data_IF_607045325332
#
_entry.id   IF_607045325332
#
_cell.length_a   1.000
_cell.length_b   1.000
_cell.length_c   1.000
_cell.angle_alpha   90.00
_cell.angle_beta   90.00
_cell.angle_gamma   90.00
#
_symmetry.space_group_name_H-M   'P 1'
#
loop_
_entity.id
_entity.type
_entity.pdbx_description
1 polymer ?
#
# COMPACT_ATOMS: atom_id res chain seq x y z
N UNK A 1 0.03 -2.08 -22.06
CA UNK A 1 -0.18 -2.76 -20.15
C UNK A 1 0.18 -3.83 -19.70
N UNK A 2 0.95 -3.38 -18.22
CA UNK A 2 1.87 -4.52 -17.98
C UNK A 2 1.41 -4.81 -16.44
N UNK A 3 1.10 -5.78 -15.64
CA UNK A 3 1.06 -5.85 -14.35
C UNK A 3 2.14 -6.86 -14.19
N UNK A 4 2.92 -6.52 -12.91
CA UNK A 4 3.69 -7.29 -11.74
C UNK A 4 3.15 -7.61 -10.18
N UNK A 5 3.19 -8.69 -10.56
CA UNK A 5 3.19 -9.02 -8.07
C UNK A 5 4.73 -9.07 -7.86
N UNK A 6 4.97 -7.75 -6.74
CA UNK A 6 5.83 -7.56 -6.66
C UNK A 6 6.43 -8.09 -4.85
N UNK A 7 5.19 -8.31 -4.32
CA UNK A 7 5.27 -8.33 -3.09
C UNK A 7 3.60 -9.09 -2.62
N UNK A 8 3.60 -9.98 -1.45
CA UNK A 8 2.65 -10.53 -0.90
C UNK A 8 2.28 -11.48 -1.92
N UNK A 9 2.89 -12.24 -2.46
CA UNK A 9 2.84 -12.93 -3.67
C UNK A 9 3.46 -14.70 -2.83
N UNK A 10 2.71 -15.34 -2.57
CA UNK A 10 2.81 -16.74 -2.11
C UNK A 10 3.28 -16.23 -0.15
N UNK A 11 3.18 -15.08 0.12
CA UNK A 11 3.22 -14.42 1.36
C UNK A 11 2.13 -13.19 1.94
N UNK A 12 1.74 -13.24 3.15
CA UNK A 12 0.85 -12.38 3.74
C UNK A 12 0.88 -11.09 3.59
N UNK A 13 2.14 -10.57 4.17
CA UNK A 13 2.97 -9.22 4.76
C UNK A 13 3.18 -8.49 2.96
N UNK A 14 3.70 -7.27 3.36
CA UNK A 14 4.40 -6.33 2.08
C UNK A 14 4.00 -5.90 0.42
N UNK A 15 2.51 -6.10 0.67
CA UNK A 15 1.59 -5.73 -0.50
C UNK A 15 2.40 -4.72 -1.32
N UNK A 16 2.35 -5.09 -2.56
CA UNK A 16 2.93 -4.01 -3.54
C UNK A 16 2.69 -4.82 -4.99
N UNK A 17 2.47 -4.03 -5.71
CA UNK A 17 2.42 -4.54 -7.29
C UNK A 17 2.50 -3.24 -7.60
N UNK A 18 3.43 -3.93 -8.86
CA UNK A 18 3.34 -2.69 -10.32
C UNK A 18 2.71 -2.40 -11.40
N UNK A 19 2.46 -1.64 -11.99
CA UNK A 19 1.07 -1.34 -13.18
C UNK A 19 2.65 -0.23 -13.99
N UNK A 20 2.30 -0.45 -15.57
CA UNK A 20 2.97 -0.01 -16.41
C UNK A 20 1.38 0.13 -17.52
N UNK A 21 0.94 1.12 -17.55
CA UNK A 21 0.06 1.42 -18.84
C UNK A 21 -0.37 3.27 -18.95
N UNK A 22 -0.92 3.10 -19.95
CA UNK A 22 -1.05 4.96 -20.62
C UNK A 22 0.43 6.00 -20.67
N UNK A 23 1.25 5.38 -20.45
CA UNK A 23 2.95 5.68 -20.06
C UNK A 23 3.20 6.17 -19.01
N UNK A 24 2.59 5.87 -17.71
CA UNK A 24 2.67 5.53 -16.42
C UNK A 24 3.10 4.54 -15.83
N UNK A 25 3.57 5.07 -14.51
CA UNK A 25 4.45 3.73 -13.68
C UNK A 25 3.37 3.84 -12.00
N UNK A 26 2.77 2.95 -11.85
CA UNK A 26 1.69 2.72 -10.62
C UNK A 26 2.48 1.75 -9.84
N UNK A 27 2.02 2.14 -8.94
CA UNK A 27 1.96 1.16 -7.87
C UNK A 27 0.41 0.80 -7.05
N UNK A 28 0.31 -0.18 -6.77
CA UNK A 28 -0.75 -0.97 -5.85
C UNK A 28 -0.15 -1.20 -4.45
N UNK A 29 -0.60 -0.39 -3.28
CA UNK A 29 0.19 -0.47 -2.38
C UNK A 29 1.70 -0.28 -2.51
N UNK A 30 2.36 0.30 -1.35
CA UNK A 30 3.69 -0.10 -1.33
C UNK A 30 4.01 -0.32 0.23
N UNK A 31 3.97 -1.78 0.76
CA UNK A 31 4.15 -2.32 2.34
C UNK A 31 5.42 -3.20 2.71
N UNK A 32 5.91 -2.56 3.62
CA UNK A 32 6.84 -3.36 4.42
C UNK A 32 6.66 -4.72 4.49
N UNK A 33 7.32 -5.65 4.25
CA UNK A 33 7.36 -7.24 4.97
C UNK A 33 7.38 -7.31 6.69
N UNK A 34 7.01 -7.93 7.00
CA UNK A 34 6.28 -7.98 8.52
C UNK A 34 7.25 -9.59 8.64
N UNK A 35 7.92 -9.91 9.68
CA UNK A 35 7.59 -11.21 10.47
C UNK A 35 8.95 -12.01 9.72
N UNK A 36 8.87 -13.06 9.46
CA UNK A 36 9.95 -13.92 9.33
C UNK A 36 9.38 -14.65 7.86
N UNK A 37 9.30 -13.72 6.75
CA UNK A 37 8.51 -14.39 5.49
C UNK A 37 9.98 -15.31 4.58
N UNK A 38 8.91 -16.24 3.93
CA UNK A 38 10.15 -17.24 3.39
C UNK A 38 10.15 -17.04 1.71
N UNK A 39 9.63 -15.60 1.72
CA UNK A 39 9.45 -15.25 0.25
C UNK A 39 9.97 -13.19 0.48
N UNK A 40 10.43 -12.74 -0.12
CA UNK A 40 11.11 -11.77 0.09
C UNK A 40 10.59 -10.97 -1.61
N UNK A 41 10.06 -9.85 -0.94
CA UNK A 41 9.37 -8.69 -2.03
C UNK A 41 10.78 -8.53 -3.03
N UNK A 42 10.15 -8.47 -4.43
CA UNK A 42 11.12 -8.24 -5.24
C UNK A 42 11.35 -6.73 -5.62
N UNK A 43 12.22 -6.27 -5.92
CA UNK A 43 12.32 -4.92 -6.37
C UNK A 43 11.70 -4.37 -7.48
N UNK A 44 10.66 -2.92 -7.21
CA UNK A 44 10.77 -1.80 -7.91
C UNK A 44 10.98 -2.13 -9.54
N UNK A 45 10.73 -2.25 -10.47
CA UNK A 45 11.33 -2.51 -11.77
C UNK A 45 12.03 -1.24 -12.09
N UNK A 46 11.53 0.28 -11.53
CA UNK A 46 11.77 1.47 -11.34
C UNK A 46 12.44 1.92 -10.49
N UNK A 47 13.25 3.71 -10.96
CA UNK A 47 13.84 4.05 -9.85
C UNK A 47 12.47 4.90 -9.24
N UNK A 48 12.60 4.97 -8.12
CA UNK A 48 11.47 5.64 -7.34
C UNK A 48 11.05 7.07 -7.77
N UNK A 49 11.71 7.88 -8.21
CA UNK A 49 11.80 9.46 -9.29
C UNK A 49 10.95 9.09 -10.61
N UNK A 50 10.65 7.97 -10.57
CA UNK A 50 9.89 7.35 -12.08
C UNK A 50 8.38 6.97 -11.96
N UNK A 51 7.98 6.27 -10.51
CA UNK A 51 7.00 6.07 -9.99
C UNK A 51 6.07 7.74 -10.34
N UNK A 52 5.12 7.60 -10.99
CA UNK A 52 3.75 8.66 -11.05
C UNK A 52 2.63 8.65 -10.19
N UNK A 53 2.22 7.13 -10.11
CA UNK A 53 1.01 7.67 -8.96
C UNK A 53 1.19 5.82 -8.07
N UNK A 54 0.86 6.50 -6.60
CA UNK A 54 0.63 5.02 -5.99
C UNK A 54 -0.82 5.31 -5.70
N UNK A 55 -1.50 3.98 -5.60
CA UNK A 55 -2.85 3.80 -5.57
C UNK A 55 -2.66 3.02 -4.08
N UNK A 56 -3.42 3.19 -2.78
CA UNK A 56 -3.13 2.98 -1.73
C UNK A 56 -4.50 1.89 -1.28
N UNK A 57 -4.61 1.12 -0.74
CA UNK A 57 -5.89 0.32 -0.27
C UNK A 57 -6.35 1.01 1.16
N UNK A 58 -4.87 0.45 2.07
CA UNK A 58 -5.74 1.12 3.34
C UNK A 58 -3.85 1.00 4.18
N UNK A 59 -3.85 1.57 5.34
CA UNK A 59 -3.02 2.17 5.91
C UNK A 59 -2.10 1.45 7.04
N UNK A 60 -2.47 -0.38 6.84
CA UNK A 60 -1.87 -1.43 7.81
C UNK A 60 0.17 -1.55 6.83
N UNK A 61 0.78 -1.09 7.80
CA UNK A 61 2.25 -1.42 7.65
C UNK A 61 2.62 -2.19 6.57
N UNK A 62 1.61 -3.43 6.17
CA UNK A 62 2.79 -4.03 5.72
C UNK A 62 1.63 -4.02 3.74
N UNK A 63 1.04 -2.72 4.00
CA UNK A 63 0.00 -1.87 2.54
C UNK A 63 1.02 -0.67 2.27
N UNK A 64 1.40 0.39 3.67
CA UNK A 64 1.79 1.51 3.15
C UNK A 64 3.22 1.82 3.96
N UNK A 65 3.81 0.88 4.38
CA UNK A 65 4.76 1.09 5.12
C UNK A 65 6.20 1.42 4.71
N UNK A 66 6.16 1.06 3.20
CA UNK A 66 7.55 1.74 2.68
C UNK A 66 7.29 2.81 1.51
N UNK A 67 6.21 3.41 2.09
CA UNK A 67 5.69 4.98 0.97
C UNK A 67 7.03 5.96 1.99
N UNK A 68 7.73 5.99 3.13
CA UNK A 68 8.72 6.70 3.47
C UNK A 68 9.84 6.57 2.43
N UNK A 69 10.19 5.28 2.73
CA UNK A 69 11.44 4.89 2.02
C UNK A 69 11.38 5.33 0.59
N UNK A 70 10.08 5.17 -0.24
CA UNK A 70 9.65 5.33 -1.06
C UNK A 70 10.23 7.02 -1.71
N UNK A 71 9.81 7.92 -1.03
CA UNK A 71 9.72 9.47 -1.12
C UNK A 71 11.35 9.42 -0.69
N UNK A 72 11.96 8.81 0.24
CA UNK A 72 13.41 8.89 0.41
C UNK A 72 14.35 8.61 -0.96
N UNK A 73 13.62 7.91 -1.37
CA UNK A 73 14.66 7.40 -2.98
C UNK A 73 13.83 8.38 -3.62
N UNK A 74 13.46 9.82 -3.65
CA UNK A 74 13.28 10.53 -4.76
C UNK A 74 11.53 10.36 -5.22
N UNK A 75 11.31 9.78 -5.11
CA UNK A 75 9.60 9.78 -5.45
C UNK A 75 8.82 11.17 -4.93
N UNK A 76 8.29 11.25 -6.46
CA UNK A 76 7.83 13.17 -6.57
C UNK A 76 6.31 12.85 -6.95
N UNK A 77 5.69 11.53 -6.94
CA UNK A 77 4.33 11.47 -7.83
C UNK A 77 3.22 11.51 -6.96
N UNK A 78 2.03 11.10 -7.03
CA UNK A 78 0.78 11.27 -6.20
C UNK A 78 0.48 9.78 -5.60
N UNK A 79 0.14 9.91 -4.31
CA UNK A 79 -0.19 8.79 -3.48
C UNK A 79 -2.16 9.21 -3.16
N UNK A 80 -3.01 8.39 -3.62
CA UNK A 80 -4.40 8.33 -3.67
C UNK A 80 -4.65 7.60 -3.13
N UNK A 81 -5.53 8.10 -1.70
CA UNK A 81 -5.94 7.03 -0.72
C UNK A 81 -7.34 8.02 -0.18
N UNK A 82 -8.43 7.12 0.23
CA UNK A 82 -9.85 7.74 0.89
C UNK A 82 -8.52 8.59 2.51
N UNK A 83 -9.62 9.79 2.51
CA UNK A 83 -9.69 10.68 3.66
C UNK A 83 -9.16 10.08 5.05
N UNK A 84 -10.04 8.88 5.33
CA UNK A 84 -9.62 8.23 6.45
C UNK A 84 -8.53 7.57 6.25
N UNK A 85 -8.04 6.95 5.50
CA UNK A 85 -6.59 6.27 4.83
C UNK A 85 -5.19 6.81 5.38
N UNK A 86 -5.45 8.35 4.34
CA UNK A 86 -4.77 9.11 4.88
C UNK A 86 -4.32 9.65 6.08
N UNK A 87 -5.50 10.06 6.90
CA UNK A 87 -5.50 10.40 8.12
C UNK A 87 -4.37 9.25 9.12
N UNK A 88 -5.18 7.95 9.02
CA UNK A 88 -4.61 6.64 9.38
C UNK A 88 -3.05 6.58 9.09
N UNK A 89 -2.06 6.94 8.02
CA UNK A 89 -1.35 6.30 7.85
C UNK A 89 -0.28 8.14 8.31
N UNK A 90 -0.47 9.23 8.53
CA UNK A 90 -0.21 10.16 9.22
C UNK A 90 0.22 9.78 10.22
N UNK A 91 -0.50 9.01 11.23
CA UNK A 91 0.10 8.33 12.63
C UNK A 91 0.92 6.99 12.91
N UNK A 92 0.34 5.87 11.44
CA UNK A 92 1.01 4.78 11.80
C UNK A 92 2.26 5.21 10.76
N UNK A 93 2.75 6.00 10.36
CA UNK A 93 4.02 6.27 9.39
C UNK A 93 5.13 6.81 10.49
N UNK A 94 4.70 7.64 10.68
CA UNK A 94 5.43 8.60 11.69
C UNK A 94 5.51 7.17 13.03
N UNK A 95 4.79 6.64 13.41
CA UNK A 95 4.65 5.65 14.56
C UNK A 95 5.90 4.64 14.33
N UNK A 96 5.52 3.89 12.70
CA UNK A 96 6.84 3.15 11.92
C UNK A 96 8.10 3.64 12.19
N UNK A 97 8.17 4.89 11.81
CA UNK A 97 9.93 5.22 11.74
C UNK A 97 9.84 5.86 13.38
N UNK A 98 9.39 6.65 14.41
CA UNK A 98 9.44 6.38 15.89
C UNK A 98 10.11 5.19 16.25
N UNK A 99 9.90 3.38 15.95
CA UNK A 99 10.05 2.27 16.28
C UNK A 99 11.34 2.42 15.76
N UNK A 100 11.38 2.51 14.48
CA UNK A 100 13.11 2.03 13.63
C UNK A 100 13.89 3.13 14.43
N UNK A 101 14.06 4.32 14.29
CA UNK A 101 15.01 5.29 14.91
C UNK A 101 15.17 4.91 16.36
N UNK A 102 14.23 4.27 16.92
CA UNK A 102 14.73 4.24 18.74
C UNK A 102 15.39 2.68 18.51
N UNK A 103 15.03 1.75 17.88
CA UNK A 103 15.82 0.57 17.37
C UNK A 103 17.40 0.55 16.71
N UNK A 104 17.75 1.32 15.69
CA UNK A 104 18.94 2.22 15.60
C UNK A 104 19.43 2.56 16.65
N UNK A 105 18.94 3.31 17.35
CA UNK A 105 19.61 4.18 18.66
C UNK A 105 20.30 2.93 19.37
N UNK A 106 18.97 1.44 19.80
CA UNK A 106 19.40 0.92 20.68
C UNK A 106 20.46 -0.42 21.02
N UNK A 107 20.64 -0.85 18.90
CA UNK A 107 21.22 -1.31 18.21
C UNK A 107 22.76 -0.43 18.38
N UNK A 108 22.83 0.64 18.00
CA UNK A 108 24.29 1.55 17.84
C UNK A 108 25.01 1.58 19.30
N UNK A 109 23.90 1.79 20.61
CA UNK A 109 24.70 1.40 21.42
C UNK A 109 25.66 -0.02 21.85
N UNK A 110 24.94 -0.98 21.72
CA UNK A 110 25.83 -2.29 21.36
C UNK A 110 26.95 -2.65 19.87
N UNK A 111 26.50 -1.83 18.91
CA UNK A 111 27.58 -2.10 18.21
C UNK A 111 28.80 -0.75 18.40
N UNK A 112 28.67 0.05 18.92
CA UNK A 112 29.53 0.93 19.36
C UNK A 112 30.54 0.49 20.40
N UNK A 113 30.18 -0.88 21.43
CA UNK A 113 30.64 -1.54 22.64
C UNK A 113 31.75 -2.38 21.52
N UNK A 114 31.04 -3.04 20.42
CA UNK A 114 31.07 -4.25 19.51
C UNK A 114 32.39 -3.67 18.71
N UNK A 115 32.64 -2.32 18.38
CA UNK A 115 33.24 -1.82 17.44
C UNK A 115 32.69 -1.85 15.88
N UNK A 116 31.35 -2.20 15.77
CA UNK A 116 30.83 -2.58 14.52
C UNK A 116 30.07 -1.53 14.18
N UNK A 117 30.15 -1.49 13.02
CA UNK A 117 29.67 -0.56 12.09
C UNK A 117 28.13 0.40 12.59
N UNK A 118 27.84 1.31 12.48
CA UNK A 118 26.15 1.71 13.07
C UNK A 118 24.96 1.67 11.97
N UNK A 119 23.94 1.03 12.23
CA UNK A 119 22.65 0.57 12.28
C UNK A 119 21.68 1.78 11.51
N UNK A 120 21.30 1.76 10.46
CA UNK A 120 20.59 3.12 10.31
C UNK A 120 19.33 2.75 10.11
N UNK A 121 17.86 3.39 10.42
CA UNK A 121 16.56 2.80 10.12
C UNK A 121 16.49 3.46 8.52
N UNK A 122 15.55 2.02 7.71
CA UNK A 122 15.15 2.40 6.36
C UNK A 122 14.48 3.82 5.91
N UNK A 123 13.82 4.51 6.89
CA UNK A 123 13.28 5.86 6.94
C UNK A 123 13.20 6.62 8.40
N UNK A 124 13.17 7.76 7.95
CA UNK A 124 12.95 8.56 9.68
C UNK A 124 12.00 9.29 9.91
N UNK A 125 11.56 9.94 10.90
CA UNK A 125 10.54 10.87 11.03
C UNK A 125 10.24 11.73 9.82
N UNK A 126 11.17 12.29 9.57
CA UNK A 126 11.22 13.85 8.84
C UNK A 126 10.57 12.74 7.23
N UNK A 127 10.88 11.65 7.01
CA UNK A 127 11.02 10.92 6.41
C UNK A 127 9.46 10.76 5.38
N UNK A 128 8.63 10.10 7.14
CA UNK A 128 7.28 9.51 7.06
C UNK A 128 6.03 10.73 7.38
N UNK A 129 6.79 12.44 7.47
CA UNK A 129 6.13 13.23 7.53
C UNK A 129 6.66 13.95 6.06
N UNK A 130 7.23 14.22 5.06
CA UNK A 130 7.66 14.64 3.92
C UNK A 130 6.64 13.44 2.80
N UNK A 131 6.70 12.46 3.05
CA UNK A 131 5.70 11.77 2.07
C UNK A 131 4.21 12.22 2.33
N UNK A 132 3.60 12.96 3.49
CA UNK A 132 2.00 13.28 3.55
C UNK A 132 1.62 13.86 2.82
N UNK A 133 3.06 14.96 2.28
CA UNK A 133 2.15 15.82 0.91
C UNK A 133 2.38 15.58 -0.47
N UNK A 134 2.84 13.68 -0.50
CA UNK A 134 1.79 13.14 -1.46
C UNK A 134 0.89 13.27 -1.80
N UNK A 135 0.28 13.29 -0.82
CA UNK A 135 -1.45 12.28 -0.61
C UNK A 135 -2.49 13.28 -1.43
N UNK A 136 -3.51 12.31 -2.05
CA UNK A 136 -4.15 12.86 -2.71
C UNK A 136 -5.71 12.21 -1.88
N UNK A 137 -6.10 13.28 -1.14
CA UNK A 137 -7.61 12.19 -0.17
C UNK A 137 -8.16 12.11 -1.38
N UNK A 138 -9.49 10.98 -0.79
CA UNK A 138 -10.35 10.56 -2.08
C UNK A 138 -11.28 10.61 -1.07
N UNK A 139 -12.91 10.45 -2.06
CA UNK A 139 -14.02 10.27 -1.14
C UNK A 139 -14.36 8.85 -1.94
N UNK A 140 -14.97 7.57 -1.09
CA UNK A 140 -15.97 6.58 -1.63
C UNK A 140 -16.58 6.57 -2.72
N UNK A 141 -16.64 5.92 -3.45
CA UNK A 141 -17.62 5.92 -4.95
C UNK A 141 -17.50 6.93 -5.62
N UNK A 142 -17.00 7.77 -5.83
CA UNK A 142 -16.05 8.86 -6.71
C UNK A 142 -15.36 8.37 -7.67
N UNK A 143 -15.48 8.45 -9.13
CA UNK A 143 -14.80 7.98 -9.91
C UNK A 143 -13.59 9.44 -9.88
N UNK A 144 -12.32 9.13 -10.24
CA UNK A 144 -11.30 9.84 -10.36
C UNK A 144 -10.68 10.11 -11.38
N UNK A 145 -10.44 10.66 -12.61
CA UNK A 145 -10.16 10.82 -13.36
C UNK A 145 -8.31 11.31 -13.32
N UNK A 146 -7.09 10.53 -12.65
CA UNK A 146 -6.23 10.72 -12.46
C UNK A 146 -5.11 10.54 -13.37
N UNK A 147 -5.37 10.51 -14.90
CA UNK A 147 -4.57 11.13 -15.82
C UNK A 147 -5.35 10.47 -17.35
N UNK A 148 -4.79 11.17 -18.77
CA UNK A 148 -5.32 10.42 -19.58
C UNK A 148 -5.18 8.96 -19.55
N UNK A 149 -6.61 8.13 -19.72
CA UNK A 149 -6.60 7.17 -19.46
C UNK A 149 -6.75 6.38 -18.25
N UNK A 150 -5.88 6.89 -17.17
CA UNK A 150 -6.28 6.79 -15.61
C UNK A 150 -7.59 6.97 -15.41
N UNK A 151 -8.42 6.12 -14.47
CA UNK A 151 -9.04 6.29 -13.76
C UNK A 151 -9.36 5.53 -12.73
N UNK A 152 -10.15 5.98 -11.56
CA UNK A 152 -10.07 4.99 -10.26
C UNK A 152 -11.38 4.80 -9.24
N UNK A 153 -11.80 4.38 -8.56
CA UNK A 153 -12.23 4.48 -8.00
C UNK A 153 -12.33 3.62 -6.55
N UNK A 154 -12.51 4.35 -5.70
CA UNK A 154 -12.33 3.53 -4.02
C UNK A 154 -13.45 2.81 -3.24
N UNK A 155 -13.56 1.61 -3.09
CA UNK A 155 -14.85 1.25 -2.57
C UNK A 155 -14.64 0.37 -1.29
N UNK A 156 -15.53 0.89 0.15
CA UNK A 156 -15.66 0.39 1.13
C UNK A 156 -15.56 -1.04 1.38
N UNK A 157 -14.40 -1.83 1.59
CA UNK A 157 -14.13 -3.29 2.24
C UNK A 157 -14.50 -3.31 3.67
N UNK A 158 -14.55 -2.29 4.12
CA UNK A 158 -15.08 -2.87 5.99
C UNK A 158 -13.73 -3.88 6.52
N UNK A 159 -12.89 -3.34 6.31
CA UNK A 159 -11.78 -4.04 6.89
C UNK A 159 -10.90 -3.03 7.96
N UNK A 160 -10.81 -1.81 7.85
CA UNK A 160 -10.52 -0.90 8.28
C UNK A 160 -11.36 0.46 8.60
N UNK A 161 -10.88 1.77 9.26
CA UNK A 161 -11.43 2.82 8.84
C UNK A 161 -10.47 3.38 7.59
N UNK A 162 -11.52 3.61 6.55
CA UNK A 162 -10.63 4.09 5.42
C UNK A 162 -10.40 2.88 4.01
N UNK A 163 -10.06 1.37 5.01
CA UNK A 163 -10.19 0.72 3.85
C UNK A 163 -11.16 0.41 2.36
N UNK A 164 -10.37 0.02 1.37
CA UNK A 164 -11.15 0.35 -0.05
C UNK A 164 -10.57 -1.26 -0.64
N UNK A 165 -11.23 -1.22 -1.59
CA UNK A 165 -11.28 -1.74 -3.14
C UNK A 165 -11.01 -0.98 -4.05
N UNK A 166 -10.09 -1.16 -4.54
CA UNK A 166 -9.54 -0.12 -5.82
C UNK A 166 -9.96 -0.50 -7.12
N UNK A 167 -11.07 -0.14 -8.02
CA UNK A 167 -11.06 -0.25 -9.08
C UNK A 167 -10.09 1.11 -9.91
N UNK A 168 -9.94 0.39 -10.70
CA UNK A 168 -8.91 1.09 -11.74
C UNK A 168 -9.69 0.59 -13.44
N UNK A 169 -9.57 1.80 -14.05
CA UNK A 169 -9.98 1.73 -15.22
C UNK A 169 -8.80 2.24 -16.08
N UNK A 170 -8.07 1.20 -17.19
CA UNK A 170 -7.15 1.58 -18.02
C UNK A 170 -7.59 1.74 -19.59
N UNK A 171 -7.18 2.31 -20.26
CA UNK A 171 -7.73 3.09 -21.59
C UNK A 171 -6.08 3.31 -22.09
N UNK A 172 -5.60 1.61 -23.54
CA UNK A 172 -4.46 2.37 -24.56
C UNK A 172 -4.56 1.68 -25.40
N UNK A 173 -4.37 2.40 -26.43
CA UNK A 173 -4.17 2.35 -27.87
C UNK A 173 -5.55 1.44 -28.24
N UNK A 174 -6.83 2.52 -28.26
CA UNK A 174 -8.36 1.79 -28.23
C UNK A 174 -8.29 0.74 -27.86
N UNK A 175 -8.18 0.07 -26.59
CA UNK A 175 -8.10 -1.12 -25.34
C UNK A 175 -8.71 -0.50 -23.88
N UNK A 176 -9.82 -0.74 -23.56
CA UNK A 176 -10.09 -0.89 -22.28
C UNK A 176 -10.35 -1.52 -21.36
N UNK A 177 -9.79 -1.90 -20.27
CA UNK A 177 -9.71 -2.43 -18.79
C UNK A 177 -10.14 -1.87 -17.78
N UNK A 178 -10.72 -2.74 -17.70
CA UNK A 178 -11.21 -2.31 -15.61
C UNK A 178 -10.63 -3.40 -14.94
N UNK A 179 -9.56 -3.05 -14.01
CA UNK A 179 -9.28 -4.32 -12.67
C UNK A 179 -9.45 -3.72 -11.14
N UNK A 180 -9.63 -4.99 -10.75
CA UNK A 180 -10.11 -4.99 -9.51
C UNK A 180 -8.94 -5.37 -8.37
N UNK A 181 -8.02 -4.60 -7.62
CA UNK A 181 -8.05 -4.55 -6.46
C UNK A 181 -8.48 -5.16 -5.15
N UNK A 182 -8.61 -5.54 -4.42
CA UNK A 182 -9.17 -6.18 -3.27
C UNK A 182 -8.69 -5.52 -2.44
N UNK A 183 -7.51 -5.25 -1.79
CA UNK A 183 -6.85 -4.65 -0.76
C UNK A 183 -7.30 -5.90 0.58
N UNK A 184 -7.08 -5.68 2.07
CA UNK A 184 -7.85 -6.16 2.96
C UNK A 184 -9.50 -6.44 3.24
N UNK A 185 -10.24 -7.56 2.92
CA UNK A 185 -11.73 -7.53 3.08
C UNK A 185 -12.18 -7.90 4.21
N UNK A 186 -12.70 -6.77 4.95
CA UNK A 186 -13.24 -6.97 6.40
C UNK A 186 -14.30 -8.16 6.38
N UNK A 187 -14.53 -8.16 7.59
CA UNK A 187 -15.89 -9.25 7.89
C UNK A 187 -17.00 -8.85 8.60
N UNK A 188 -18.51 -9.08 7.96
CA UNK A 188 -19.50 -8.90 8.03
C UNK A 188 -19.63 -8.14 9.91
N UNK A 189 -20.93 -7.59 9.78
CA UNK A 189 -21.26 -6.98 11.41
C UNK A 189 -20.11 -6.83 12.14
N UNK A 190 -19.23 -6.19 12.03
CA UNK A 190 -18.18 -5.61 12.83
C UNK A 190 -18.57 -3.81 13.24
N UNK A 191 -17.86 -4.10 14.59
CA UNK A 191 -18.39 -2.75 15.52
C UNK A 191 -17.65 -1.71 14.82
N UNK A 192 -18.60 -0.24 14.59
CA UNK A 192 -17.96 0.95 14.29
C UNK A 192 -18.01 0.86 12.38
N UNK A 193 -17.44 -0.13 12.20
CA UNK A 193 -16.74 -0.28 10.44
C UNK A 193 -18.35 -0.60 9.54
N UNK A 194 -18.31 -0.12 8.65
CA UNK A 194 -19.51 -0.91 7.44
C UNK A 194 -19.07 -2.30 7.13
N UNK A 195 -20.56 -2.89 6.75
CA UNK A 195 -19.83 -4.26 5.69
C UNK A 195 -19.49 -4.07 4.65
N UNK A 196 -18.58 -4.88 4.17
CA UNK A 196 -18.12 -4.94 3.29
C UNK A 196 -18.76 -5.07 1.72
N UNK A 197 -18.75 -3.65 0.83
CA UNK A 197 -19.04 -3.31 -0.32
C UNK A 197 -18.75 -3.77 -1.61
N UNK A 198 -19.30 -5.10 -2.36
CA UNK A 198 -18.65 -5.87 -3.34
C UNK A 198 -18.55 -5.53 -4.76
N UNK A 199 -17.52 -5.35 -5.22
CA UNK A 199 -17.45 -5.13 -6.63
C UNK A 199 -18.13 -6.06 -7.74
N UNK A 200 -19.36 -6.23 -8.57
CA UNK A 200 -19.47 -6.95 -9.33
C UNK A 200 -18.93 -7.50 -10.80
N UNK A 201 -17.98 -6.45 -11.33
CA UNK A 201 -17.91 -6.51 -12.52
C UNK A 201 -16.34 -5.95 -12.65
N UNK A 202 -15.35 -6.88 -13.72
CA UNK A 202 -14.26 -6.65 -13.67
C UNK A 202 -13.20 -7.26 -15.05
N UNK A 203 -12.55 -7.04 -15.76
CA UNK A 203 -11.95 -7.78 -16.67
C UNK A 203 -10.85 -8.67 -15.86
N UNK A 204 -10.33 -8.24 -15.20
CA UNK A 204 -9.77 -8.91 -13.70
C UNK A 204 -9.85 -8.08 -12.87
N UNK A 205 -9.68 -9.39 -11.39
CA UNK A 205 -9.73 -9.29 -10.36
C UNK A 205 -8.90 -9.88 -9.61
N UNK A 206 -7.88 -9.28 -9.17
CA UNK A 206 -7.10 -9.58 -7.94
C UNK A 206 -7.02 -9.74 -6.35
N UNK A 207 -7.05 -10.67 -5.79
CA UNK A 207 -7.86 -10.47 -4.17
C UNK A 207 -6.64 -10.98 -2.92
N UNK A 208 -6.53 -10.80 -2.00
CA UNK A 208 -6.17 -11.33 -0.61
C UNK A 208 -6.71 -12.69 -0.92
N UNK A 209 -5.65 -13.93 -0.35
CA UNK A 209 -6.65 -14.98 0.24
C UNK A 209 -5.68 -15.61 1.58
N UNK A 210 -5.56 -14.52 2.61
CA UNK A 210 -5.04 -14.91 3.66
C UNK A 210 -5.60 -16.07 4.60
N UNK A 211 -6.75 -16.07 4.12
CA UNK A 211 -7.91 -17.18 4.88
C UNK A 211 -8.73 -17.72 3.88
N UNK A 212 -8.07 -18.17 2.71
CA UNK A 212 -8.75 -19.32 1.43
C UNK A 212 -8.63 -19.97 1.61
N UNK A 213 -8.24 -21.13 2.50
CA UNK A 213 -7.85 -22.35 2.67
C UNK A 213 -7.94 -22.43 4.61
N UNK A 214 -8.63 -21.61 5.42
CA UNK A 214 -9.67 -22.01 6.83
C UNK A 214 -10.38 -21.18 7.04
N UNK A 215 -11.21 -21.61 7.91
CA UNK A 215 -12.24 -20.34 8.20
C UNK A 215 -11.07 -19.74 9.99
N UNK A 216 -11.71 -18.81 10.33
CA UNK A 216 -12.19 -17.70 11.67
C UNK A 216 -12.79 -19.13 12.65
N UNK A 217 -11.83 -19.19 13.89
CA UNK A 217 -12.38 -19.65 14.45
C UNK A 217 -13.71 -19.56 15.21
N UNK A 218 -15.17 -19.76 15.94
CA UNK A 218 -15.82 -19.59 16.47
C UNK A 218 -15.97 -17.69 17.25
N UNK A 219 -16.60 -17.05 16.99
CA UNK A 219 -16.28 -15.48 17.65
C UNK A 219 -16.50 -15.56 19.14
N UNK A 220 -16.17 -15.66 20.36
CA UNK A 220 -16.11 -15.68 21.48
C UNK A 220 -17.63 -14.83 22.15
#
# INVERSE_FOLDING_TARGET
MKLMFLGADHEVTGSCHYIEACGKSILLDCGMEQGRDTYENQEIPVAAGRIDYVFLSHAHIDHSGLLPLLHKNGFQGQIYATEATTDLCRIMLLDSAHIQEFEAQWRNRKNKRAGKAPFEPLYTTEDAMAVMEHFVPCDYMKEIEVCEGVKIRFTDVGHLLGSSSIEIWLTENGVSKKIVFSGDIGNLDQPIIKDPAYIKEADYAFMESTYGDRSHGPKP
#
